data_IF_314032372269
#
_entry.id   IF_314032372269
#
_cell.length_a   1.000
_cell.length_b   1.000
_cell.length_c   1.000
_cell.angle_alpha   90.00
_cell.angle_beta   90.00
_cell.angle_gamma   90.00
#
_symmetry.space_group_name_H-M   'P 1'
#
loop_
_entity.id
_entity.type
_entity.pdbx_description
1 polymer ?
#
# COMPACT_ATOMS: atom_id res chain seq x y z
N UNK A 1 -16.75 -7.07 -9.11
CA UNK A 1 -15.58 -6.52 -9.56
C UNK A 1 -14.73 -5.38 -9.55
N UNK A 2 -13.65 -5.62 -8.97
CA UNK A 2 -12.94 -4.18 -8.55
C UNK A 2 -11.68 -3.58 -10.14
N UNK A 3 -11.46 -2.06 -10.06
CA UNK A 3 -10.58 -2.04 -11.22
C UNK A 3 -9.99 -0.84 -10.64
N UNK A 4 -8.90 -0.53 -11.43
CA UNK A 4 -7.58 0.56 -10.55
C UNK A 4 -6.87 0.98 -11.83
N UNK A 5 -6.14 2.35 -12.01
CA UNK A 5 -5.14 2.51 -12.32
C UNK A 5 -4.07 3.12 -11.43
N UNK A 6 -2.92 3.11 -10.91
CA UNK A 6 -2.12 3.50 -10.42
C UNK A 6 -1.04 4.27 -11.00
N UNK A 7 -0.52 5.19 -10.52
CA UNK A 7 0.59 6.16 -11.08
C UNK A 7 2.29 6.61 -9.96
N UNK A 8 2.73 6.90 -10.22
CA UNK A 8 4.18 7.08 -9.57
C UNK A 8 4.22 7.09 -8.26
N UNK A 9 4.94 6.27 -7.62
CA UNK A 9 5.61 6.11 -6.16
C UNK A 9 5.95 7.31 -5.99
N UNK A 10 6.53 7.78 -4.48
CA UNK A 10 7.21 8.86 -4.37
C UNK A 10 8.53 8.10 -3.30
N UNK A 11 9.72 7.65 -3.09
CA UNK A 11 9.92 7.16 -2.28
C UNK A 11 11.05 8.58 -1.39
N UNK A 12 10.66 8.54 -0.27
CA UNK A 12 11.36 9.52 0.24
C UNK A 12 12.27 9.12 1.27
N UNK A 13 13.75 9.83 0.60
CA UNK A 13 14.50 9.15 1.17
C UNK A 13 15.24 9.89 2.76
N UNK A 14 14.47 11.41 3.08
CA UNK A 14 14.47 11.91 3.92
C UNK A 14 14.29 11.23 5.61
N UNK A 15 13.67 9.88 5.63
CA UNK A 15 13.23 9.39 7.07
C UNK A 15 14.60 8.47 7.43
N UNK A 16 14.05 7.95 8.75
CA UNK A 16 15.31 7.06 9.51
C UNK A 16 14.87 5.50 8.42
N UNK A 17 13.48 5.12 8.42
CA UNK A 17 12.86 4.24 7.30
C UNK A 17 12.60 4.62 6.14
N UNK A 18 13.30 4.11 5.17
CA UNK A 18 12.57 4.35 3.60
C UNK A 18 11.42 4.23 3.65
N UNK A 19 10.44 4.32 3.29
CA UNK A 19 8.66 4.67 2.82
C UNK A 19 8.20 4.29 1.17
N UNK A 20 7.14 4.28 0.54
CA UNK A 20 7.15 4.25 -0.39
C UNK A 20 5.61 4.53 -0.62
N UNK A 21 5.34 5.56 -1.38
CA UNK A 21 3.86 5.36 -1.86
C UNK A 21 3.38 5.68 -2.41
N UNK A 22 3.11 4.58 -3.72
CA UNK A 22 2.07 4.87 -5.01
C UNK A 22 1.00 5.20 -4.80
N UNK A 23 0.20 6.40 -6.16
CA UNK A 23 -0.82 6.44 -5.81
C UNK A 23 -1.86 5.08 -6.42
N UNK A 24 -3.07 5.12 -5.63
CA UNK A 24 -3.81 4.14 -6.18
C UNK A 24 -5.09 4.70 -6.27
N UNK A 25 -5.75 4.11 -7.14
CA UNK A 25 -7.06 4.51 -7.22
C UNK A 25 -8.16 3.42 -7.70
N UNK A 26 -9.25 3.13 -6.28
CA UNK A 26 -9.95 2.39 -6.29
C UNK A 26 -11.47 2.62 -6.37
N UNK A 27 -12.03 1.83 -7.29
CA UNK A 27 -13.42 2.16 -7.37
C UNK A 27 -14.05 0.89 -6.83
N UNK A 28 -15.38 0.89 -5.50
CA UNK A 28 -16.17 0.25 -5.16
C UNK A 28 -17.42 -0.02 -6.23
N UNK A 29 -17.52 -1.24 -7.07
CA UNK A 29 -18.43 -1.13 -7.69
C UNK A 29 -20.14 -1.88 -7.12
N UNK A 30 -19.54 -2.40 -5.74
CA UNK A 30 -20.75 -2.74 -5.17
C UNK A 30 -21.80 -2.02 -4.70
N UNK A 31 -22.88 -2.48 -4.41
CA UNK A 31 -23.93 -1.76 -3.12
C UNK A 31 -23.88 -1.08 -2.27
N UNK A 32 -22.29 -1.97 -1.43
CA UNK A 32 -22.55 -1.68 0.47
C UNK A 32 -21.17 -1.37 0.14
N UNK A 33 -21.05 -0.32 1.42
CA UNK A 33 -19.50 0.34 1.55
C UNK A 33 -18.89 -1.21 2.38
N UNK A 34 -17.69 -1.16 2.01
CA UNK A 34 -16.72 -2.08 2.53
C UNK A 34 -15.28 -1.53 3.14
N UNK A 35 -14.94 -2.17 4.06
CA UNK A 35 -13.45 -1.88 4.22
C UNK A 35 -12.32 -2.95 3.63
N UNK A 36 -11.16 -2.09 3.22
CA UNK A 36 -10.53 -3.13 2.96
C UNK A 36 -9.11 -2.80 3.34
N UNK A 37 -7.67 -3.81 3.42
CA UNK A 37 -6.78 -3.59 3.62
C UNK A 37 -5.96 -3.45 2.37
N UNK A 38 -4.89 -2.54 1.83
CA UNK A 38 -4.23 -2.56 0.98
C UNK A 38 -3.04 -3.14 1.34
N UNK A 39 -2.38 -4.36 0.52
CA UNK A 39 -0.87 -4.67 0.48
C UNK A 39 -0.17 -4.48 -1.07
N UNK A 40 0.69 -4.06 -0.86
CA UNK A 40 1.96 -4.62 -2.16
C UNK A 40 2.38 -5.62 -2.00
N UNK A 41 2.32 -6.94 -3.16
CA UNK A 41 3.05 -7.89 -3.30
C UNK A 41 4.20 -7.67 -4.32
N UNK A 42 5.27 -7.83 -4.30
CA UNK A 42 6.36 -7.39 -4.93
C UNK A 42 6.88 -8.60 -5.38
N UNK A 43 6.61 -9.10 -6.71
CA UNK A 43 7.49 -10.68 -7.33
C UNK A 43 8.94 -10.17 -7.76
N UNK A 44 9.65 -11.09 -7.59
CA UNK A 44 10.99 -11.02 -8.07
C UNK A 44 11.24 -12.02 -9.24
N UNK A 45 12.56 -11.66 -10.01
CA UNK A 45 13.13 -12.49 -10.79
C UNK A 45 13.44 -14.43 -10.73
N UNK A 46 13.35 -14.47 -9.28
CA UNK A 46 13.32 -15.84 -9.00
C UNK A 46 11.81 -16.23 -8.70
N UNK A 47 10.76 -15.19 -8.76
CA UNK A 47 9.73 -15.52 -8.42
C UNK A 47 9.19 -15.90 -7.00
N UNK A 48 9.88 -15.21 -6.04
CA UNK A 48 9.88 -15.04 -4.86
C UNK A 48 8.70 -14.06 -4.51
N UNK A 49 8.26 -14.11 -3.81
CA UNK A 49 7.30 -12.94 -3.29
C UNK A 49 7.35 -12.50 -2.32
N UNK A 50 7.34 -11.26 -1.75
CA UNK A 50 7.62 -9.96 -0.42
C UNK A 50 6.28 -9.39 -0.91
N UNK A 51 5.42 -9.53 0.82
CA UNK A 51 4.26 -8.84 1.35
C UNK A 51 4.39 -7.75 1.89
N UNK A 52 4.29 -6.81 1.62
CA UNK A 52 3.56 -5.27 2.00
C UNK A 52 2.58 -4.80 2.62
N UNK A 53 2.64 -5.30 3.87
CA UNK A 53 1.01 -4.51 4.49
C UNK A 53 1.40 -2.78 4.46
N UNK A 54 0.08 -1.75 4.17
CA UNK A 54 0.16 -0.59 4.30
C UNK A 54 -0.24 -0.24 5.75
N UNK A 55 0.70 0.94 5.86
CA UNK A 55 0.30 1.57 7.30
C UNK A 55 -0.87 1.21 7.78
N UNK A 56 -1.70 1.13 9.29
CA UNK A 56 -2.82 1.14 9.70
C UNK A 56 -2.95 2.52 10.55
N UNK A 57 -4.22 3.01 10.15
CA UNK A 57 -4.81 4.17 10.61
C UNK A 57 -4.90 3.81 12.29
N UNK A 58 -5.06 2.90 12.31
CA UNK A 58 -4.95 2.64 14.52
C UNK A 58 -3.94 1.35 14.33
N UNK A 59 -3.95 1.24 15.81
CA UNK A 59 -2.32 0.47 15.86
C UNK A 59 -3.41 0.04 17.22
N UNK A 60 -3.18 -1.22 17.99
CA UNK A 60 -3.97 -1.74 19.21
C UNK A 60 -2.62 -1.77 20.29
N UNK A 61 -1.65 -1.19 19.67
CA UNK A 61 -0.49 -1.36 20.54
C UNK A 61 0.17 0.33 21.31
N UNK A 62 0.75 0.46 22.64
CA UNK A 62 0.81 1.87 23.13
C UNK A 62 2.46 2.03 22.79
N UNK A 63 3.09 1.15 21.97
CA UNK A 63 4.70 1.31 21.24
C UNK A 63 4.89 2.12 20.34
N UNK A 64 5.64 3.04 20.70
CA UNK A 64 5.81 3.96 19.56
C UNK A 64 6.74 3.11 18.63
N UNK A 65 5.59 2.54 17.73
CA UNK A 65 6.64 2.04 16.21
C UNK A 65 6.58 2.91 14.75
N UNK A 66 7.79 2.26 14.21
CA UNK A 66 7.86 2.65 12.83
C UNK A 66 6.51 3.47 12.26
N UNK A 67 5.62 2.22 12.57
CA UNK A 67 4.40 2.71 12.02
C UNK A 67 3.96 3.93 12.36
N UNK A 68 3.36 3.92 14.02
CA UNK A 68 3.05 5.04 14.85
C UNK A 68 4.18 6.52 14.16
N UNK A 69 5.44 6.31 13.96
CA UNK A 69 6.06 7.65 13.78
C UNK A 69 5.75 7.69 11.93
N UNK A 70 5.54 7.24 10.97
CA UNK A 70 5.51 6.84 9.86
C UNK A 70 3.70 7.60 9.46
N UNK A 71 3.02 7.19 10.66
CA UNK A 71 1.18 7.89 10.26
C UNK A 71 1.62 9.23 11.16
N UNK A 72 2.00 9.46 12.18
CA UNK A 72 1.64 10.51 12.95
C UNK A 72 2.73 11.98 12.19
N UNK A 73 3.48 11.42 10.81
CA UNK A 73 4.04 12.40 10.23
C UNK A 73 3.25 12.87 8.64
N UNK A 74 2.33 11.71 7.86
CA UNK A 74 1.56 11.29 7.13
C UNK A 74 -0.01 11.88 7.50
N UNK A 75 0.06 12.02 8.29
CA UNK A 75 -1.91 11.72 8.80
C UNK A 75 -2.33 12.85 8.78
N UNK A 76 -1.92 14.21 8.95
CA UNK A 76 -2.48 15.48 8.28
C UNK A 76 -2.41 16.00 6.78
N UNK A 77 -2.24 15.10 6.15
CA UNK A 77 -2.62 15.59 4.69
C UNK A 77 -3.07 13.84 3.95
N UNK A 78 -4.43 14.65 3.56
CA UNK A 78 -5.35 13.39 3.30
C UNK A 78 -5.57 12.85 2.08
N UNK A 79 -4.05 13.15 1.10
CA UNK A 79 -3.35 12.52 -0.03
C UNK A 79 -2.73 10.84 0.41
N UNK A 80 -2.85 10.98 1.63
CA UNK A 80 -2.24 9.39 2.17
C UNK A 80 -3.12 8.53 2.50
N UNK A 81 -3.34 7.25 2.06
CA UNK A 81 -4.35 6.20 2.41
C UNK A 81 -3.82 5.33 3.48
N UNK A 82 -4.10 5.13 4.61
CA UNK A 82 -4.21 4.56 5.58
C UNK A 82 -5.34 3.14 6.10
N UNK A 83 -4.47 1.79 6.40
CA UNK A 83 -5.65 0.77 7.09
C UNK A 83 -6.29 0.88 7.58
N UNK A 84 -7.75 0.22 7.79
CA UNK A 84 -8.49 -0.10 6.72
C UNK A 84 -8.70 1.16 5.99
N UNK A 85 -8.78 0.99 4.37
CA UNK A 85 -9.40 2.31 4.11
C UNK A 85 -10.93 2.13 3.51
N UNK A 86 -12.10 2.61 4.04
CA UNK A 86 -13.68 2.79 3.30
C UNK A 86 -14.06 2.81 2.23
N UNK A 87 -14.33 2.19 1.37
CA UNK A 87 -14.38 2.32 0.43
C UNK A 87 -16.39 2.46 -0.26
N UNK A 88 -16.75 3.64 -0.38
CA UNK A 88 -18.51 4.10 -0.55
C UNK A 88 -18.80 2.99 -2.02
N UNK A 89 -20.04 2.74 -2.26
CA UNK A 89 -20.92 2.19 -3.06
C UNK A 89 -21.35 3.13 -4.22
N UNK A 90 -20.45 2.50 -5.37
CA UNK A 90 -20.15 3.49 -6.22
C UNK A 90 -19.49 4.26 -6.71
N UNK A 91 -18.55 4.78 -5.57
CA UNK A 91 -17.62 5.86 -5.37
C UNK A 91 -15.89 5.18 -5.92
N UNK A 92 -15.47 6.23 -6.26
CA UNK A 92 -13.93 5.78 -6.50
C UNK A 92 -13.28 6.56 -5.34
N UNK A 93 -12.38 6.14 -4.79
CA UNK A 93 -11.58 6.79 -4.07
C UNK A 93 -9.89 6.53 -4.70
N UNK A 94 -8.94 7.65 -4.27
CA UNK A 94 -7.83 7.96 -4.86
C UNK A 94 -7.27 8.78 -4.03
N UNK A 95 -5.69 8.39 -3.73
CA UNK A 95 -4.71 8.30 -2.77
C UNK A 95 -3.45 8.03 -2.76
N UNK A 96 -2.69 8.04 -2.21
CA UNK A 96 -1.08 7.65 -1.98
C UNK A 96 -1.12 6.60 -0.61
N UNK A 97 -1.34 4.89 -0.95
CA UNK A 97 -0.71 4.39 -0.03
C UNK A 97 0.63 4.09 0.87
N UNK A 98 0.52 3.69 1.93
CA UNK A 98 1.76 4.19 2.36
C UNK A 98 2.15 2.92 2.70
N UNK A 99 3.50 2.54 2.59
CA UNK A 99 4.50 1.66 2.42
C UNK A 99 5.68 1.71 2.98
N UNK A 100 6.23 0.92 4.75
CA UNK A 100 7.50 0.70 5.14
C UNK A 100 8.31 -0.04 4.41
N UNK A 101 9.22 0.04 3.64
CA UNK A 101 9.70 -0.98 2.87
C UNK A 101 11.69 -1.46 3.71
N UNK A 102 11.44 -1.28 5.13
CA UNK A 102 12.24 -1.76 5.93
C UNK A 102 13.11 -2.93 5.73
N UNK A 103 12.55 -3.88 5.17
CA UNK A 103 12.81 -5.14 5.50
C UNK A 103 13.56 -5.95 4.30
N UNK A 104 14.02 -5.17 3.57
CA UNK A 104 14.88 -5.55 2.47
C UNK A 104 16.52 -4.27 2.91
N UNK A 105 17.22 -5.37 2.96
CA UNK A 105 18.58 -5.10 3.88
C UNK A 105 19.09 -3.67 2.88
N UNK A 106 18.53 -3.18 2.41
CA UNK A 106 19.03 -1.49 1.85
C UNK A 106 17.98 -1.12 0.98
N UNK A 107 17.41 0.07 1.25
CA UNK A 107 16.34 0.44 0.86
C UNK A 107 16.46 0.75 -0.88
N UNK A 108 17.90 1.03 -0.87
CA UNK A 108 18.81 0.28 -2.94
C UNK A 108 17.56 -0.80 -3.53
N UNK A 109 17.73 -2.15 -2.85
CA UNK A 109 16.70 -2.89 -3.16
C UNK A 109 15.80 -3.73 -3.60
N UNK A 110 14.72 -2.08 -2.67
CA UNK A 110 13.42 -2.38 -2.94
C UNK A 110 13.16 -1.29 -4.26
N UNK A 111 13.83 0.10 -4.12
CA UNK A 111 13.95 0.58 -5.76
C UNK A 111 14.27 -0.14 -7.08
N UNK A 112 15.39 -0.88 -6.79
CA UNK A 112 16.15 -1.96 -7.75
C UNK A 112 15.19 -3.25 -8.14
N UNK A 113 14.66 -3.51 -7.06
CA UNK A 113 13.67 -4.25 -7.30
C UNK A 113 12.40 -3.89 -8.37
N UNK A 114 11.81 -2.70 -7.69
CA UNK A 114 10.92 -2.01 -8.66
C UNK A 114 11.59 -1.18 -10.19
N UNK A 115 12.44 -1.23 -10.53
CA UNK A 115 13.02 -0.78 -11.50
C UNK A 115 13.62 -1.99 -12.78
N UNK A 116 13.81 -3.44 -11.87
CA UNK A 116 14.65 -3.94 -12.59
C UNK A 116 13.63 -5.36 -13.24
N UNK A 117 12.57 -5.62 -13.84
CA UNK A 117 11.97 -6.29 -14.14
C UNK A 117 11.09 -6.85 -12.92
N UNK A 118 10.82 -7.14 -11.94
CA UNK A 118 9.94 -7.32 -11.12
C UNK A 118 8.79 -6.58 -11.22
N UNK A 119 7.69 -7.94 -10.79
CA UNK A 119 6.19 -6.83 -10.82
C UNK A 119 5.65 -6.59 -9.81
N UNK A 120 4.85 -5.73 -9.07
CA UNK A 120 4.20 -4.88 -8.50
C UNK A 120 2.78 -5.10 -8.47
N UNK A 121 2.21 -5.83 -7.51
CA UNK A 121 0.79 -6.45 -7.55
C UNK A 121 0.00 -5.42 -6.23
N UNK A 122 -0.96 -4.67 -6.64
CA UNK A 122 -1.93 -4.41 -5.27
C UNK A 122 -2.40 -5.29 -5.13
N UNK A 123 -2.64 -5.46 -3.40
CA UNK A 123 -3.90 -6.76 -2.99
C UNK A 123 -4.77 -6.07 -2.60
N UNK A 124 -6.42 -6.23 -2.52
CA UNK A 124 -7.22 -5.31 -1.37
C UNK A 124 -7.80 -7.05 -0.98
N UNK A 125 -7.47 -6.84 0.51
CA UNK A 125 -7.89 -7.78 1.56
C UNK A 125 -9.45 -7.34 2.37
N UNK A 126 -9.70 -8.29 2.92
CA UNK A 126 -10.76 -8.21 3.82
C UNK A 126 -9.82 -8.18 5.22
N UNK A 127 -10.28 -6.64 6.08
CA UNK A 127 -9.52 -6.26 7.09
C UNK A 127 -9.42 -7.16 8.79
N UNK A 128 -10.72 -8.25 8.35
CA UNK A 128 -10.73 -9.63 9.39
C UNK A 128 -10.10 -10.36 9.30
N UNK A 129 -10.79 -11.18 8.12
CA UNK A 129 -9.83 -12.53 7.25
C UNK A 129 -8.52 -12.31 6.41
N UNK A 130 -8.64 -11.41 6.21
CA UNK A 130 -7.33 -11.25 4.83
C UNK A 130 -7.71 -12.33 3.70
N UNK A 131 -8.50 -12.29 3.31
CA UNK A 131 -9.43 -12.99 2.29
C UNK A 131 -9.00 -11.94 1.19
N UNK A 132 -8.24 -12.29 0.39
CA UNK A 132 -7.61 -11.52 -1.49
C UNK A 132 -9.43 -11.30 -2.29
N UNK A 133 -9.47 -10.18 -2.13
CA UNK A 133 -11.15 -9.40 -2.77
C UNK A 133 -10.65 -9.01 -4.24
N UNK A 134 -9.72 -8.75 -4.41
CA UNK A 134 -8.97 -8.28 -5.40
C UNK A 134 -7.63 -8.00 -5.75
N UNK A 135 -7.00 -8.42 -7.04
CA UNK A 135 -5.70 -7.77 -6.76
C UNK A 135 -5.49 -6.77 -8.79
N UNK A 136 -4.36 -6.10 -8.39
CA UNK A 136 -3.99 -5.44 -10.09
C UNK A 136 -2.91 -4.97 -10.07
N UNK A 137 -2.06 -4.76 -11.08
CA UNK A 137 -0.67 -4.57 -11.24
C UNK A 137 -0.85 -3.07 -10.83
N UNK A 138 0.75 -3.02 -10.25
CA UNK A 138 1.03 -1.45 -10.10
C UNK A 138 1.05 -1.13 -11.82
N UNK A 139 1.09 0.32 -11.79
CA UNK A 139 1.57 0.57 -13.45
C UNK A 139 3.22 0.53 -13.47
N UNK A 140 3.80 0.25 -14.71
CA UNK A 140 5.57 0.76 -14.47
C UNK A 140 5.12 1.89 -14.49
N UNK A 141 6.63 1.76 -13.37
CA UNK A 141 7.36 3.24 -13.01
C UNK A 141 8.31 3.74 -14.04
#
# INVERSE_FOLDING_TARGET
MLSDRSSNGIIEIGFQYPIFTPAISIINRGAYSREVNIFLRIIDRNQETVLFRAVRSKSDGQNLTVESTVRGMLSNNFRYLFNPVKLAPRQEMSGRAVFIITNIEDGATFTEALGNGHTGVFELRDPEGGQLLAAFPMAPI
#
